data_IF_721318101554
#
_entry.id   IF_721318101554
#
_cell.length_a   1.000
_cell.length_b   1.000
_cell.length_c   1.000
_cell.angle_alpha   90.00
_cell.angle_beta   90.00
_cell.angle_gamma   90.00
#
_symmetry.space_group_name_H-M   'P 1'
#
loop_
_entity.id
_entity.type
_entity.pdbx_description
1 polymer ?
#
# COMPACT_ATOMS: atom_id res chain seq x y z
N UNK A 1 -6.07 18.55 -7.22
CA UNK A 1 -5.83 17.91 -6.66
C UNK A 1 -6.20 17.18 -5.09
N UNK A 2 -6.23 15.80 -5.15
CA UNK A 2 -6.25 15.09 -4.09
C UNK A 2 -5.56 14.46 -3.73
N UNK A 3 -4.97 13.49 -2.83
CA UNK A 3 -4.09 13.08 -2.57
C UNK A 3 -5.26 11.46 -1.48
N UNK A 4 -5.23 10.38 -2.43
CA UNK A 4 -5.67 9.30 -2.09
C UNK A 4 -4.61 7.76 -1.55
N UNK A 5 -4.66 7.37 -0.67
CA UNK A 5 -4.45 6.00 0.08
C UNK A 5 -5.01 5.41 -0.10
N UNK A 6 -4.01 3.84 -0.92
CA UNK A 6 -5.14 2.56 -0.84
C UNK A 6 -4.09 1.48 -0.51
N UNK A 7 -4.90 0.28 0.14
CA UNK A 7 -4.15 -0.54 0.98
C UNK A 7 -4.73 -1.81 0.48
N UNK A 8 -4.52 -3.23 0.42
CA UNK A 8 -5.36 -4.59 0.79
C UNK A 8 -6.57 -4.51 1.82
N UNK A 9 -5.67 -4.42 2.85
CA UNK A 9 -6.74 -4.30 4.08
C UNK A 9 -6.13 -3.48 4.99
N UNK A 10 -6.91 -2.68 6.18
CA UNK A 10 -6.82 -2.08 6.74
C UNK A 10 -7.17 -2.88 8.17
N UNK A 11 -6.32 -3.26 8.79
CA UNK A 11 -6.60 -3.78 10.28
C UNK A 11 -6.49 -2.61 11.53
N UNK A 12 -6.98 -2.76 12.67
CA UNK A 12 -7.12 -2.26 13.82
C UNK A 12 -5.71 -3.01 14.43
N UNK A 13 -5.16 -2.07 15.02
CA UNK A 13 -3.59 -2.06 15.59
C UNK A 13 -2.92 -2.66 14.91
N UNK A 14 -2.97 -2.59 13.31
CA UNK A 14 -1.79 -3.13 12.45
C UNK A 14 -0.76 -1.59 12.15
N UNK A 15 0.09 -1.88 12.02
CA UNK A 15 1.78 -0.67 12.13
C UNK A 15 1.34 -0.38 10.41
N UNK A 16 0.82 -0.97 9.49
CA UNK A 16 0.37 -0.38 7.89
C UNK A 16 -0.90 0.71 7.93
N UNK A 17 -1.23 0.06 8.76
CA UNK A 17 -2.87 0.85 8.85
C UNK A 17 -2.91 2.17 9.96
N UNK A 18 -1.91 1.97 11.29
CA UNK A 18 -1.34 3.18 11.53
C UNK A 18 -0.79 4.07 11.05
N UNK A 19 0.16 3.88 10.28
CA UNK A 19 1.45 4.47 9.18
C UNK A 19 -0.09 5.39 8.02
N UNK A 20 -0.46 4.72 7.61
CA UNK A 20 -1.77 5.22 6.72
C UNK A 20 -2.69 6.25 7.53
N UNK A 21 -3.17 5.84 8.78
CA UNK A 21 -3.79 6.89 9.54
C UNK A 21 -3.06 8.06 9.83
N UNK A 22 -1.78 8.46 9.87
CA UNK A 22 -1.27 9.38 10.66
C UNK A 22 -0.96 10.13 9.30
N UNK A 23 -0.46 9.39 7.89
CA UNK A 23 -0.20 9.75 6.85
C UNK A 23 -1.19 10.79 6.41
N UNK A 24 -2.78 10.49 6.48
CA UNK A 24 -3.89 11.07 6.43
C UNK A 24 -4.13 12.14 7.26
N UNK A 25 -3.47 12.15 8.78
CA UNK A 25 -3.79 12.94 9.26
C UNK A 25 -2.37 14.69 8.95
N UNK A 26 -1.96 14.19 8.48
CA UNK A 26 -0.68 14.93 7.98
C UNK A 26 -1.17 15.68 7.09
N UNK A 27 -1.44 15.14 5.80
CA UNK A 27 -1.93 15.70 4.54
C UNK A 27 -3.70 16.63 4.74
N UNK A 28 -4.32 16.23 5.75
CA UNK A 28 -5.07 17.07 6.06
C UNK A 28 -4.78 18.47 7.06
N UNK A 29 -4.14 18.07 7.46
CA UNK A 29 -3.11 19.24 8.42
C UNK A 29 -2.66 20.15 7.28
N UNK A 30 -2.00 19.88 6.10
CA UNK A 30 -1.79 20.52 5.60
C UNK A 30 -2.64 21.44 4.20
N UNK A 31 -4.32 21.31 4.45
CA UNK A 31 -5.07 21.72 4.06
C UNK A 31 -5.18 21.22 2.16
N UNK A 32 -4.96 19.72 2.25
CA UNK A 32 -4.96 18.91 0.90
C UNK A 32 -6.57 17.81 1.01
N UNK A 33 -7.19 18.20 0.49
CA UNK A 33 -7.71 16.38 0.06
C UNK A 33 -7.50 15.27 0.19
N UNK A 34 -8.11 14.47 1.27
CA UNK A 34 -7.31 12.68 1.41
C UNK A 34 -8.33 11.93 1.91
N UNK A 35 -8.53 10.90 1.33
CA UNK A 35 -8.82 9.58 1.88
C UNK A 35 -8.27 8.27 1.57
N UNK A 36 -8.92 7.60 2.82
CA UNK A 36 -8.29 6.53 2.40
C UNK A 36 -9.11 5.33 2.05
N UNK A 37 -8.58 4.05 1.01
CA UNK A 37 -9.60 3.13 0.80
C UNK A 37 -8.49 1.81 1.08
N UNK A 38 -9.61 0.58 1.59
CA UNK A 38 -9.38 -0.64 1.16
C UNK A 38 -10.67 -1.32 0.91
N UNK A 39 -9.63 -3.08 0.40
CA UNK A 39 -10.39 -3.74 0.21
C UNK A 39 -11.08 -4.34 1.35
N UNK A 40 -10.45 -4.47 2.09
CA UNK A 40 -10.77 -5.06 3.79
C UNK A 40 -10.13 -4.32 4.30
N UNK A 41 -11.72 -4.27 5.70
CA UNK A 41 -11.94 -3.37 7.00
C UNK A 41 -11.89 -3.93 8.32
N UNK A 42 -11.50 -3.69 8.60
CA UNK A 42 -11.72 -4.42 10.21
C UNK A 42 -13.12 -3.62 10.82
N UNK A 43 -13.56 -4.02 11.24
CA UNK A 43 -14.80 -3.34 11.72
C UNK A 43 -14.44 -3.03 13.02
N UNK A 44 -13.53 -2.92 14.19
CA UNK A 44 -12.84 -2.15 15.01
C UNK A 44 -12.62 -1.00 14.81
N UNK A 45 -11.96 -0.46 13.29
CA UNK A 45 -11.86 0.80 13.24
C UNK A 45 -12.65 1.95 13.44
N UNK A 46 -12.05 3.21 13.91
CA UNK A 46 -12.67 4.19 13.76
C UNK A 46 -13.73 4.53 12.88
N UNK A 47 -15.36 5.33 12.84
CA UNK A 47 -15.95 5.59 11.88
C UNK A 47 -15.21 6.48 11.23
N UNK A 48 -15.60 6.49 9.81
CA UNK A 48 -14.89 7.30 8.50
C UNK A 48 -13.18 7.27 8.63
N UNK A 49 -12.56 6.46 9.24
CA UNK A 49 -11.21 6.24 9.00
C UNK A 49 -10.58 5.62 7.58
N UNK A 50 -11.64 4.91 6.94
CA UNK A 50 -11.05 4.37 5.53
C UNK A 50 -12.85 4.18 5.43
N UNK A 51 -12.58 4.05 3.71
CA UNK A 51 -13.68 3.65 2.75
C UNK A 51 -13.56 2.78 1.91
N UNK A 52 -14.36 1.60 1.75
CA UNK A 52 -14.27 0.43 0.71
C UNK A 52 -13.78 0.80 -0.69
N UNK A 53 -12.84 -0.01 -1.34
CA UNK A 53 -12.23 0.58 -1.94
C UNK A 53 -13.27 0.75 -3.30
N UNK A 54 -14.29 0.13 -3.58
CA UNK A 54 -15.82 0.29 -4.63
C UNK A 54 -16.17 1.73 -4.32
N UNK A 55 -15.89 2.47 -3.39
CA UNK A 55 -16.76 3.70 -3.66
C UNK A 55 -15.46 4.74 -3.60
N UNK A 56 -14.18 4.42 -4.62
CA UNK A 56 -12.97 5.58 -4.45
C UNK A 56 -13.04 5.95 -6.12
N UNK A 57 -13.28 7.42 -5.76
CA UNK A 57 -13.27 8.11 -6.93
C UNK A 57 -12.23 7.69 -8.17
N UNK A 58 -12.75 7.96 -9.58
CA UNK A 58 -11.94 8.15 -11.01
C UNK A 58 -10.31 8.96 -10.08
N UNK A 59 -9.34 9.00 -10.43
CA UNK A 59 -8.36 9.54 -10.07
C UNK A 59 -7.89 10.56 -11.10
N UNK A 60 -8.01 11.24 -11.35
CA UNK A 60 -7.15 12.73 -12.86
C UNK A 60 -5.49 12.62 -12.42
N UNK A 61 -5.00 13.37 -13.40
CA UNK A 61 -4.20 12.98 -14.20
C UNK A 61 -3.15 14.38 -12.25
N UNK A 62 -3.99 15.14 -12.48
CA UNK A 62 -3.21 16.40 -11.27
C UNK A 62 -3.21 14.93 -9.54
N UNK A 63 -4.25 14.13 -9.48
CA UNK A 63 -4.31 13.78 -8.03
C UNK A 63 -3.11 12.42 -7.70
N UNK A 64 -2.69 12.50 -6.68
CA UNK A 64 -1.81 11.45 -5.92
C UNK A 64 -2.41 10.32 -5.21
N UNK A 65 -2.22 9.18 -5.37
CA UNK A 65 -2.26 7.71 -5.03
C UNK A 65 -0.86 7.18 -4.72
N UNK A 66 -1.37 7.36 -3.52
CA UNK A 66 -0.19 6.13 -2.24
C UNK A 66 -1.17 5.04 -2.20
N UNK A 67 -0.41 4.09 -2.88
CA UNK A 67 -0.34 2.47 -2.52
C UNK A 67 0.25 1.78 -1.30
N UNK A 68 0.04 1.33 -0.42
CA UNK A 68 0.73 0.62 0.89
C UNK A 68 0.91 -0.55 0.24
N UNK A 69 2.02 -0.86 0.00
CA UNK A 69 2.64 -2.72 -0.28
C UNK A 69 3.42 -2.97 0.69
N UNK A 70 2.55 -3.87 1.18
CA UNK A 70 3.14 -5.20 2.65
C UNK A 70 3.03 -6.68 2.25
N UNK A 71 2.79 -7.18 1.11
CA UNK A 71 2.07 -8.53 0.72
C UNK A 71 1.67 -8.86 -0.48
N UNK A 72 1.93 -9.93 -0.88
CA UNK A 72 1.24 -10.61 -2.21
C UNK A 72 -0.25 -10.29 -2.30
N UNK A 73 -0.99 -10.02 -3.14
CA UNK A 73 -2.50 -9.24 -3.16
C UNK A 73 -2.53 -9.36 -4.37
N UNK A 74 -3.69 -9.74 -5.31
CA UNK A 74 -4.23 -9.64 -6.51
C UNK A 74 -4.62 -8.10 -6.67
N UNK A 75 -4.86 -7.04 -5.70
CA UNK A 75 -4.87 -5.87 -5.64
C UNK A 75 -3.33 -5.29 -6.43
N UNK A 76 -2.38 -5.65 -6.05
CA UNK A 76 -0.67 -5.26 -6.26
C UNK A 76 -0.82 -5.33 -8.16
N UNK A 77 -1.61 -6.68 -8.69
CA UNK A 77 -2.18 -6.34 -10.33
C UNK A 77 -2.81 -5.66 -10.90
N UNK A 78 -3.53 -4.91 -10.53
CA UNK A 78 -5.10 -3.81 -10.64
C UNK A 78 -3.92 -2.79 -10.35
N UNK A 79 -3.55 -2.23 -9.18
CA UNK A 79 -3.52 -0.98 -9.26
C UNK A 79 -2.39 -0.26 -10.04
N UNK A 80 -1.82 -0.94 -10.80
CA UNK A 80 -0.87 0.00 -11.50
C UNK A 80 -1.60 0.67 -12.81
N UNK A 81 -2.60 0.20 -13.04
CA UNK A 81 -4.13 0.75 -14.60
C UNK A 81 -4.78 1.87 -13.54
N UNK A 82 -4.64 1.94 -12.41
CA UNK A 82 -5.47 3.53 -12.15
C UNK A 82 -4.84 4.70 -12.21
N UNK A 83 -5.75 5.65 -12.55
CA UNK A 83 -5.36 6.79 -13.20
C UNK A 83 -4.28 7.85 -11.98
N UNK A 84 -3.93 8.90 -12.60
CA UNK A 84 -3.23 9.84 -11.43
C UNK A 84 -1.75 9.64 -11.29
N UNK A 85 -1.05 10.42 -10.39
CA UNK A 85 0.75 10.26 -10.23
C UNK A 85 0.87 9.06 -9.06
N UNK A 86 1.48 8.27 -8.65
CA UNK A 86 1.48 7.33 -8.13
C UNK A 86 2.92 7.29 -7.37
N UNK A 87 2.51 6.55 -6.19
CA UNK A 87 3.83 6.60 -5.23
C UNK A 87 3.64 5.22 -4.30
N UNK A 88 4.53 3.95 -4.27
CA UNK A 88 4.34 3.36 -3.89
C UNK A 88 4.98 3.61 -2.03
N UNK A 89 4.05 3.44 -1.15
CA UNK A 89 4.63 3.08 0.05
C UNK A 89 5.26 1.73 0.85
N UNK A 90 6.28 1.32 0.78
CA UNK A 90 6.94 -0.01 0.95
C UNK A 90 7.28 -0.35 2.61
N UNK A 91 6.38 -1.24 3.30
CA UNK A 91 6.05 -1.70 4.17
C UNK A 91 7.28 -2.87 4.50
N UNK A 92 7.81 -3.30 3.51
CA UNK A 92 8.69 -4.57 3.64
C UNK A 92 7.52 -5.95 3.33
N UNK A 93 8.02 -6.91 2.79
CA UNK A 93 7.46 -8.22 2.42
C UNK A 93 8.88 -9.33 3.45
N UNK A 94 8.38 -9.84 4.64
CA UNK A 94 8.29 -10.31 5.31
C UNK A 94 9.40 -11.46 4.07
N UNK A 95 10.48 -12.08 4.17
CA UNK A 95 11.53 -12.77 3.36
C UNK A 95 10.87 -14.19 3.64
N UNK A 96 10.46 -15.06 2.57
CA UNK A 96 9.72 -15.87 2.62
C UNK A 96 10.00 -17.53 3.62
N UNK A 97 11.16 -17.53 3.79
CA UNK A 97 12.40 -18.13 4.75
C UNK A 97 11.55 -18.28 5.90
N UNK A 98 11.38 -16.93 6.64
CA UNK A 98 10.43 -16.90 8.02
C UNK A 98 9.54 -18.02 8.15
N UNK A 99 8.62 -17.94 7.17
CA UNK A 99 7.49 -18.83 7.07
C UNK A 99 7.53 -20.51 6.93
N UNK A 100 9.02 -20.96 6.34
CA UNK A 100 9.03 -22.26 5.51
C UNK A 100 9.16 -23.10 6.84
N UNK A 101 8.54 -24.34 6.74
CA UNK A 101 7.95 -25.19 7.40
C UNK A 101 6.57 -25.50 8.79
N UNK A 102 6.13 -24.10 8.65
CA UNK A 102 5.15 -23.99 9.54
C UNK A 102 3.92 -23.06 9.09
N UNK A 103 4.22 -22.52 7.94
CA UNK A 103 2.91 -21.48 7.00
C UNK A 103 3.56 -21.72 5.68
N UNK A 104 3.37 -22.68 5.03
CA UNK A 104 3.47 -22.14 3.36
C UNK A 104 2.41 -21.49 2.58
N UNK A 105 1.58 -21.21 3.46
CA UNK A 105 0.39 -20.07 2.34
C UNK A 105 0.94 -18.66 2.37
N UNK A 106 2.40 -18.67 3.62
CA UNK A 106 2.66 -17.37 4.07
C UNK A 106 3.59 -17.57 3.18
N UNK A 107 4.75 -18.38 3.26
CA UNK A 107 5.89 -18.57 2.04
C UNK A 107 5.09 -18.28 0.30
N UNK A 108 4.38 -18.90 0.47
CA UNK A 108 3.99 -18.32 -1.10
C UNK A 108 3.02 -16.93 -1.32
N UNK A 109 2.24 -16.41 -0.69
CA UNK A 109 2.21 -15.31 -0.42
C UNK A 109 3.02 -14.26 -0.31
N UNK A 110 4.27 -14.38 0.35
CA UNK A 110 5.46 -13.56 0.25
C UNK A 110 6.12 -13.31 -1.12
N UNK A 111 6.51 -15.05 -1.86
CA UNK A 111 7.36 -14.67 -3.17
C UNK A 111 6.32 -14.34 -3.90
N UNK A 112 5.01 -14.49 -3.85
CA UNK A 112 3.91 -13.88 -5.11
C UNK A 112 4.28 -12.30 -4.99
N UNK A 113 4.45 -11.96 -3.79
CA UNK A 113 4.18 -10.10 -3.21
C UNK A 113 5.56 -9.39 -3.89
N UNK A 114 6.72 -10.47 -3.59
CA UNK A 114 8.32 -9.81 -4.30
C UNK A 114 8.36 -9.78 -5.29
N UNK A 115 7.54 -10.78 -6.81
CA UNK A 115 7.05 -10.90 -8.08
C UNK A 115 6.06 -9.26 -8.05
N UNK A 116 5.54 -9.35 -7.69
CA UNK A 116 4.20 -8.42 -7.85
C UNK A 116 4.86 -7.18 -8.04
N UNK A 117 5.41 -7.20 -6.73
CA UNK A 117 6.66 -5.27 -6.14
C UNK A 117 7.42 -4.73 -7.48
N UNK A 118 8.44 -6.15 -8.50
CA UNK A 118 8.92 -5.94 -9.39
C UNK A 118 8.23 -5.20 -10.74
N UNK A 119 6.63 -5.61 -10.76
CA UNK A 119 5.74 -5.49 -11.98
C UNK A 119 5.43 -4.14 -11.36
N UNK A 120 4.82 -3.79 -10.21
CA UNK A 120 4.41 -2.40 -10.23
C UNK A 120 5.79 -1.72 -9.85
N UNK A 121 7.03 -1.66 -10.05
CA UNK A 121 8.07 -0.53 -9.71
C UNK A 121 7.92 -0.20 -11.43
N UNK A 122 6.80 -1.04 -12.56
CA UNK A 122 7.47 -0.27 -13.92
C UNK A 122 6.43 1.10 -13.93
N UNK A 123 5.53 0.50 -13.21
CA UNK A 123 4.57 1.75 -13.20
C UNK A 123 4.63 2.74 -12.17
N UNK A 124 5.32 2.64 -11.27
CA UNK A 124 5.49 3.37 -9.81
C UNK A 124 7.01 4.16 -10.03
N UNK A 125 6.82 5.31 -11.20
CA UNK A 125 8.48 6.65 -10.66
C UNK A 125 8.87 6.54 -8.92
N UNK A 126 8.00 6.53 -8.24
CA UNK A 126 8.27 7.03 -6.90
C UNK A 126 7.84 5.87 -5.71
N UNK A 127 9.13 5.84 -4.98
CA UNK A 127 9.00 4.64 -3.87
C UNK A 127 9.44 5.63 -2.45
N UNK A 128 8.34 5.87 -1.26
CA UNK A 128 8.89 5.81 0.19
C UNK A 128 8.83 4.77 0.86
N UNK A 129 10.17 4.68 1.45
CA UNK A 129 10.66 3.38 2.90
C UNK A 129 10.31 3.60 3.96
N UNK A 130 9.97 3.46 4.76
CA UNK A 130 10.29 3.74 6.28
C UNK A 130 11.71 3.74 6.83
N UNK A 131 12.69 2.86 6.17
CA UNK A 131 13.92 2.24 6.67
C UNK A 131 15.17 2.63 5.44
N UNK A 132 15.82 2.60 5.68
CA UNK A 132 17.29 2.29 4.87
C UNK A 132 17.18 1.07 4.55
N UNK A 133 17.26 -0.08 5.79
CA UNK A 133 16.69 -1.28 4.99
C UNK A 133 15.81 -1.86 3.63
N UNK A 134 14.87 -0.98 3.80
CA UNK A 134 13.43 -1.04 3.09
C UNK A 134 13.94 -0.48 1.77
N UNK A 135 14.49 0.79 2.12
CA UNK A 135 14.57 1.85 0.50
C UNK A 135 15.52 0.70 -0.20
N UNK A 136 17.12 -0.03 0.43
CA UNK A 136 17.73 -1.17 0.15
C UNK A 136 17.28 -1.79 -0.74
N UNK A 137 15.83 -2.37 -0.26
CA UNK A 137 15.08 -3.70 -0.97
C UNK A 137 14.11 -3.38 -2.23
N UNK A 138 13.41 -1.73 -1.68
CA UNK A 138 12.64 -1.43 -3.12
C UNK A 138 13.96 -1.31 -3.91
N UNK A 139 15.03 -0.88 -4.22
CA UNK A 139 16.00 -0.39 -5.32
C UNK A 139 16.15 -1.75 -5.90
N UNK A 140 16.12 -3.18 -5.21
CA UNK A 140 16.64 -4.32 -5.55
C UNK A 140 15.27 -4.93 -6.40
N UNK A 141 14.19 -4.61 -5.99
CA UNK A 141 13.01 -4.66 -6.52
C UNK A 141 12.79 -3.57 -7.92
N UNK A 142 13.46 -2.87 -7.78
CA UNK A 142 13.66 -1.99 -9.42
C UNK A 142 13.03 -0.86 -9.14
N UNK A 143 12.28 -0.34 -8.04
CA UNK A 143 11.88 1.28 -7.82
C UNK A 143 13.16 2.24 -7.71
#
# INVERSE_FOLDING_TARGET
>A
MKIIQLLPTMSFGDAVSNDTLAIRQMIREMGIETENYAENIDDRLPAGSVKPMREMPELEDEDLLIYHGSTGDPLNMWVPRLGGRKVMRYHNITPPEFFRGYNEQAVARAMSGLQEMQLIARAFPYGIADSDFNRQDMRKLGF
#
